data_IF_017013232213
#
_entry.id   IF_017013232213
#
_cell.length_a   1.000
_cell.length_b   1.000
_cell.length_c   1.000
_cell.angle_alpha   90.00
_cell.angle_beta   90.00
_cell.angle_gamma   90.00
#
_symmetry.space_group_name_H-M   'P 1'
#
loop_
_entity.id
_entity.type
_entity.pdbx_description
1 polymer ?
#
# COMPACT_ATOMS: atom_id res chain seq x y z
N UNK A 1 -36.10 2.77 -29.80
CA UNK A 1 -35.54 1.75 -29.97
C UNK A 1 -34.14 2.11 -28.39
N UNK A 2 -34.84 2.14 -27.07
CA UNK A 2 -33.76 2.03 -26.02
C UNK A 2 -32.92 0.58 -25.67
N UNK A 3 -31.52 0.95 -26.34
CA UNK A 3 -30.85 -0.04 -25.57
C UNK A 3 -30.78 0.01 -24.01
N UNK A 4 -31.14 -0.83 -23.31
CA UNK A 4 -30.67 -1.19 -22.04
C UNK A 4 -29.55 -2.08 -22.20
N UNK A 5 -28.83 -1.45 -22.06
CA UNK A 5 -26.93 -2.07 -21.77
C UNK A 5 -27.35 -2.43 -20.50
N UNK A 6 -27.55 -3.63 -20.09
CA UNK A 6 -27.70 -4.54 -18.90
C UNK A 6 -25.72 -4.54 -18.90
N UNK A 7 -25.65 -3.75 -17.59
CA UNK A 7 -24.30 -3.83 -17.23
C UNK A 7 -24.46 -5.51 -16.69
N UNK A 8 -23.25 -6.02 -17.32
CA UNK A 8 -22.62 -7.62 -16.84
C UNK A 8 -22.30 -7.70 -15.91
N UNK A 9 -22.95 -7.94 -15.31
CA UNK A 9 -22.36 -8.39 -13.23
C UNK A 9 -21.26 -9.11 -12.86
N UNK A 10 -20.28 -8.53 -13.59
CA UNK A 10 -18.91 -9.54 -13.14
C UNK A 10 -18.77 -9.58 -11.90
N UNK A 11 -19.29 -11.34 -11.42
CA UNK A 11 -19.27 -12.61 -10.56
C UNK A 11 -17.94 -12.77 -9.88
N UNK A 12 -18.37 -12.56 -8.26
CA UNK A 12 -17.11 -11.65 -7.42
C UNK A 12 -16.83 -13.59 -6.94
N UNK A 13 -15.26 -13.99 -7.25
CA UNK A 13 -14.96 -15.10 -6.44
C UNK A 13 -15.16 -15.40 -5.15
N UNK A 14 -15.85 -16.23 -4.63
CA UNK A 14 -16.25 -15.86 -3.03
C UNK A 14 -14.92 -16.29 -2.52
N UNK A 15 -14.55 -15.52 -0.89
CA UNK A 15 -13.69 -14.89 -0.31
C UNK A 15 -13.96 -15.72 1.27
N UNK A 16 -13.59 -16.14 1.27
CA UNK A 16 -14.01 -16.97 3.31
C UNK A 16 -13.70 -15.69 4.06
N UNK A 17 -13.36 -14.61 3.77
CA UNK A 17 -13.57 -13.39 4.49
C UNK A 17 -14.38 -12.80 4.45
N UNK A 18 -15.38 -12.66 3.68
CA UNK A 18 -17.10 -12.47 4.36
C UNK A 18 -17.74 -13.40 5.01
N UNK A 19 -17.28 -14.73 5.57
CA UNK A 19 -18.05 -15.22 6.76
C UNK A 19 -17.32 -15.04 8.25
N UNK A 20 -16.14 -13.64 8.28
CA UNK A 20 -15.42 -13.93 9.52
C UNK A 20 -16.19 -13.01 10.53
N UNK A 21 -16.75 -12.18 9.96
CA UNK A 21 -17.67 -11.17 10.90
C UNK A 21 -19.32 -11.21 10.84
N UNK A 22 -19.97 -11.53 11.08
CA UNK A 22 -21.10 -11.12 10.58
C UNK A 22 -22.02 -10.93 12.09
N UNK A 23 -23.59 -10.59 12.31
CA UNK A 23 -23.74 -9.83 11.38
C UNK A 23 -22.81 -8.06 11.50
N UNK A 24 -22.56 -7.74 10.08
CA UNK A 24 -22.06 -6.18 9.97
C UNK A 24 -22.65 -5.25 10.02
N UNK A 25 -22.26 -4.22 10.62
CA UNK A 25 -23.36 -2.99 10.77
C UNK A 25 -22.42 -1.72 10.01
N UNK A 26 -21.36 -1.99 9.17
CA UNK A 26 -20.24 -0.71 8.37
C UNK A 26 -20.32 -1.13 7.29
N UNK A 27 -20.29 -0.49 6.39
CA UNK A 27 -20.75 -0.78 4.64
C UNK A 27 -19.62 -0.30 3.78
N UNK A 28 -18.76 0.81 4.54
CA UNK A 28 -17.78 1.77 3.13
C UNK A 28 -17.34 1.05 2.63
N UNK A 29 -16.27 -0.18 2.77
CA UNK A 29 -15.48 -0.89 1.86
C UNK A 29 -16.04 -1.87 1.24
N UNK A 30 -17.52 -1.94 1.13
CA UNK A 30 -18.53 -3.97 0.96
C UNK A 30 -17.80 -3.91 0.02
N UNK A 31 -17.40 -2.90 -1.18
CA UNK A 31 -17.26 -3.29 -2.51
C UNK A 31 -15.42 -3.43 -3.32
N UNK A 32 -14.70 -2.81 -1.94
CA UNK A 32 -13.71 -3.07 -1.76
C UNK A 32 -12.81 -4.45 -1.47
N UNK A 33 -11.46 -4.38 -2.08
CA UNK A 33 -10.79 -5.80 -1.55
C UNK A 33 -9.54 -5.11 -1.18
N UNK A 34 -9.45 -5.47 -0.03
CA UNK A 34 -8.29 -5.32 1.08
C UNK A 34 -7.11 -6.27 0.81
N UNK A 35 -6.17 -6.18 -0.32
CA UNK A 35 -5.13 -6.90 -0.33
C UNK A 35 -3.90 -6.46 0.42
N UNK A 36 -3.89 -7.45 1.74
CA UNK A 36 -2.82 -7.58 2.71
C UNK A 36 -1.99 -8.36 2.05
N UNK A 37 -0.67 -7.84 2.05
CA UNK A 37 0.79 -8.35 1.71
C UNK A 37 1.81 -8.81 2.81
N UNK A 38 2.48 -10.20 2.59
CA UNK A 38 3.15 -10.71 3.52
C UNK A 38 4.48 -10.93 3.45
N UNK A 39 6.21 -10.96 3.67
CA UNK A 39 6.90 -10.87 2.56
C UNK A 39 8.00 -11.48 4.00
N UNK A 40 7.59 -12.15 5.20
CA UNK A 40 8.08 -12.85 6.25
C UNK A 40 7.39 -13.71 7.09
N UNK A 41 7.40 -14.70 7.39
CA UNK A 41 6.25 -15.76 8.39
C UNK A 41 6.70 -15.16 9.82
N UNK A 42 7.19 -14.12 9.86
CA UNK A 42 7.79 -13.17 11.55
C UNK A 42 6.44 -12.78 12.35
N UNK A 43 5.32 -12.70 11.33
CA UNK A 43 4.00 -12.07 11.85
C UNK A 43 2.58 -13.11 11.87
N UNK A 44 3.12 -14.35 11.77
CA UNK A 44 1.77 -15.45 12.41
C UNK A 44 0.63 -15.06 13.20
N UNK A 45 1.46 -14.42 14.33
CA UNK A 45 0.46 -13.56 15.53
C UNK A 45 -0.13 -12.08 14.87
N UNK A 46 0.69 -11.48 14.05
CA UNK A 46 0.00 -10.35 13.51
C UNK A 46 -1.40 -10.48 12.52
N UNK A 47 -1.70 -11.60 11.64
CA UNK A 47 -2.34 -12.09 11.03
C UNK A 47 -3.68 -12.29 11.38
N UNK A 48 -3.78 -12.56 12.24
CA UNK A 48 -5.49 -13.05 13.29
C UNK A 48 -5.41 -12.13 14.18
N UNK A 49 -4.86 -10.86 14.48
CA UNK A 49 -4.95 -9.74 14.93
C UNK A 49 -5.59 -8.71 13.91
N UNK A 50 -4.43 -8.46 12.74
CA UNK A 50 -5.37 -7.99 12.06
C UNK A 50 -6.34 -8.50 11.03
N UNK A 51 -6.97 -10.05 10.78
CA UNK A 51 -7.85 -10.15 10.83
C UNK A 51 -9.17 -9.92 12.33
N UNK A 52 -9.06 -9.97 13.16
CA UNK A 52 -10.27 -9.56 14.07
C UNK A 52 -10.27 -8.18 14.11
N UNK A 53 -9.23 -7.23 13.56
CA UNK A 53 -9.60 -5.84 13.93
C UNK A 53 -10.06 -5.69 12.39
N UNK A 54 -9.74 -5.90 11.17
CA UNK A 54 -10.34 -5.27 10.41
C UNK A 54 -11.51 -6.09 9.11
N UNK A 55 -11.43 -7.13 9.65
CA UNK A 55 -12.57 -7.65 9.21
C UNK A 55 -14.23 -7.29 9.26
N UNK A 56 -14.66 -6.69 10.27
CA UNK A 56 -15.90 -6.29 10.53
C UNK A 56 -15.68 -4.82 9.29
N UNK A 57 -14.87 -4.50 9.10
CA UNK A 57 -14.66 -3.36 7.90
C UNK A 57 -14.80 -3.69 6.67
N UNK A 58 -13.67 -4.47 6.33
CA UNK A 58 -14.20 -5.28 5.04
C UNK A 58 -14.83 -6.38 5.08
N UNK A 59 -15.49 -6.86 4.61
CA UNK A 59 -15.73 -7.96 3.77
C UNK A 59 -14.78 -9.38 3.23
N UNK A 60 -14.33 -8.33 2.29
CA UNK A 60 -13.44 -8.71 1.32
C UNK A 60 -11.97 -8.38 1.58
N UNK A 61 -10.93 -9.65 2.42
CA UNK A 61 -9.81 -9.24 2.68
C UNK A 61 -9.44 -10.45 1.59
N UNK A 62 -8.29 -10.52 0.76
CA UNK A 62 -7.30 -11.41 0.55
C UNK A 62 -5.77 -11.42 1.49
N UNK A 63 -5.21 -12.14 1.67
CA UNK A 63 -4.15 -12.70 2.49
C UNK A 63 -3.29 -12.98 1.19
N UNK A 64 -2.04 -11.67 0.54
CA UNK A 64 -1.03 -12.90 -0.59
C UNK A 64 0.35 -12.72 -0.24
N UNK A 65 0.73 -13.65 -0.02
CA UNK A 65 2.23 -14.08 0.23
C UNK A 65 2.81 -15.68 -0.74
N UNK A 66 4.25 -15.89 -0.80
CA UNK A 66 5.20 -16.91 -1.61
C UNK A 66 4.66 -18.14 -1.24
N UNK A 67 4.77 -18.93 -2.56
CA UNK A 67 4.41 -20.46 -2.39
C UNK A 67 5.16 -21.20 -1.49
N UNK A 68 6.75 -20.94 -0.83
CA UNK A 68 7.34 -21.75 -0.42
C UNK A 68 8.27 -20.96 0.70
N UNK A 69 8.18 -21.12 1.87
CA UNK A 69 9.36 -20.75 2.63
C UNK A 69 9.84 -21.39 4.05
N UNK A 70 11.17 -21.30 3.99
CA UNK A 70 11.66 -22.57 5.50
C UNK A 70 11.77 -21.96 6.95
N UNK A 71 10.94 -20.91 7.18
CA UNK A 71 10.91 -20.32 8.36
C UNK A 71 10.83 -21.16 9.10
N UNK A 72 10.72 -21.19 10.64
CA UNK A 72 10.24 -21.69 11.68
C UNK A 72 9.49 -21.01 12.44
N UNK A 73 7.98 -22.08 12.46
CA UNK A 73 7.21 -20.88 13.50
C UNK A 73 5.79 -20.76 12.75
N UNK A 74 5.77 -20.86 11.27
CA UNK A 74 4.45 -21.27 10.65
C UNK A 74 3.59 -22.47 11.06
N UNK A 75 2.02 -22.41 11.05
CA UNK A 75 1.34 -23.03 11.50
C UNK A 75 0.27 -23.18 11.23
N UNK A 76 -0.25 -22.20 10.27
CA UNK A 76 -1.68 -22.09 9.50
C UNK A 76 -1.84 -21.79 8.46
N UNK A 77 -2.51 -22.37 7.67
CA UNK A 77 -2.91 -22.13 6.49
C UNK A 77 -4.17 -21.11 6.32
N UNK A 78 -3.71 -19.81 6.28
CA UNK A 78 -4.75 -18.92 6.00
C UNK A 78 -5.21 -18.98 4.42
N UNK A 79 -6.67 -18.09 3.89
CA UNK A 79 -6.78 -18.21 2.50
C UNK A 79 -5.72 -17.70 1.89
N UNK A 80 -4.33 -17.76 1.77
CA UNK A 80 -3.22 -17.71 1.20
C UNK A 80 -3.46 -17.48 -0.41
N UNK A 81 -3.44 -16.52 -0.92
CA UNK A 81 -3.04 -16.82 -2.76
C UNK A 81 -1.39 -16.64 -2.85
N UNK A 82 -1.33 -17.77 -3.14
CA UNK A 82 -0.34 -17.76 -3.22
C UNK A 82 0.55 -17.60 -4.56
N UNK A 83 1.73 -16.35 -3.87
CA UNK A 83 1.87 -15.83 -5.07
C UNK A 83 3.11 -17.14 -6.08
N UNK A 84 3.44 -17.55 -7.40
CA UNK A 84 4.53 -18.13 -7.51
C UNK A 84 5.67 -17.64 -7.76
N UNK A 85 5.71 -16.14 -7.62
CA UNK A 85 7.07 -15.95 -7.56
C UNK A 85 8.15 -16.23 -6.10
N UNK A 86 8.87 -16.99 -6.87
CA UNK A 86 10.03 -17.99 -6.15
C UNK A 86 11.44 -16.48 -5.45
N UNK A 87 11.08 -16.68 -4.05
CA UNK A 87 11.86 -15.52 -4.04
C UNK A 87 13.09 -16.58 -3.29
N UNK A 88 14.28 -15.88 -4.56
CA UNK A 88 15.73 -16.78 -4.24
C UNK A 88 16.06 -15.56 -3.01
N UNK A 89 15.42 -15.57 -1.52
CA UNK A 89 16.46 -14.49 -0.66
C UNK A 89 17.49 -15.27 -0.08
N UNK A 90 18.74 -14.62 -0.19
CA UNK A 90 19.77 -14.95 0.78
C UNK A 90 19.66 -13.91 1.84
N UNK A 91 19.14 -14.51 3.06
CA UNK A 91 19.50 -13.02 4.36
C UNK A 91 20.43 -13.80 5.03
N UNK A 92 21.50 -14.50 5.06
CA UNK A 92 22.86 -14.89 4.95
C UNK A 92 23.73 -13.43 4.69
N UNK A 93 23.41 -12.65 3.24
CA UNK A 93 24.46 -11.77 2.59
C UNK A 93 23.53 -10.00 3.20
N UNK A 94 24.27 -9.94 4.41
CA UNK A 94 23.61 -8.18 4.63
C UNK A 94 24.31 -7.18 3.71
N UNK A 95 25.24 -7.50 2.70
CA UNK A 95 25.78 -6.65 1.74
C UNK A 95 24.40 -6.66 0.37
N UNK A 96 23.11 -7.40 0.47
CA UNK A 96 22.77 -7.64 -0.49
C UNK A 96 21.14 -8.15 -0.46
N UNK A 97 20.49 -7.27 0.13
CA UNK A 97 18.92 -7.24 0.29
C UNK A 97 18.33 -7.19 -1.30
N UNK A 98 18.12 -8.51 -1.92
CA UNK A 98 17.76 -9.06 -2.90
C UNK A 98 16.37 -9.24 -3.44
N UNK A 99 15.14 -9.11 -2.12
CA UNK A 99 14.08 -9.44 -2.65
C UNK A 99 13.11 -9.09 -2.06
N UNK A 100 12.65 -7.93 -0.56
CA UNK A 100 11.77 -7.73 -0.35
C UNK A 100 10.67 -6.90 -1.15
N UNK A 101 11.30 -6.11 -2.00
CA UNK A 101 10.94 -5.07 -2.90
C UNK A 101 10.43 -5.40 -4.19
N UNK A 102 10.91 -7.09 -4.58
CA UNK A 102 10.36 -7.34 -5.73
C UNK A 102 9.05 -7.89 -5.84
N UNK A 103 8.88 -8.94 -4.50
CA UNK A 103 7.47 -9.48 -4.61
C UNK A 103 6.42 -8.53 -4.33
N UNK A 104 6.24 -7.41 -3.92
CA UNK A 104 5.21 -7.04 -3.35
C UNK A 104 4.35 -6.71 -4.28
N UNK A 105 4.86 -5.79 -5.22
CA UNK A 105 4.30 -5.34 -6.42
C UNK A 105 3.76 -6.64 -7.57
N UNK A 106 4.22 -7.92 -7.71
CA UNK A 106 4.06 -9.31 -7.98
C UNK A 106 2.72 -9.57 -7.50
N UNK A 107 2.71 -9.77 -6.03
CA UNK A 107 1.39 -10.19 -5.58
C UNK A 107 0.16 -9.06 -5.45
N UNK A 108 0.42 -7.83 -6.04
CA UNK A 108 -0.59 -6.63 -5.54
C UNK A 108 -1.24 -7.05 -7.51
N UNK A 109 -0.44 -7.30 -8.47
CA UNK A 109 -0.22 -8.05 -9.97
C UNK A 109 -1.36 -9.19 -9.60
N UNK A 110 -0.82 -10.32 -9.00
CA UNK A 110 -1.57 -11.97 -8.83
C UNK A 110 -2.81 -11.22 -7.87
N UNK A 111 -2.96 -10.55 -6.81
CA UNK A 111 -4.36 -10.33 -6.53
C UNK A 111 -5.33 -9.66 -7.35
N UNK A 112 -4.89 -8.45 -7.92
CA UNK A 112 -5.74 -8.04 -8.83
C UNK A 112 -5.99 -8.70 -9.77
N UNK A 113 -5.08 -9.60 -10.65
CA UNK A 113 -5.09 -10.62 -11.68
C UNK A 113 -6.60 -11.78 -11.10
N UNK A 114 -6.43 -12.39 -9.89
CA UNK A 114 -7.06 -13.31 -9.24
C UNK A 114 -8.44 -12.78 -9.30
N UNK A 115 -8.66 -11.68 -8.69
CA UNK A 115 -10.23 -11.13 -8.54
C UNK A 115 -10.33 -10.17 -9.37
N UNK A 116 -10.97 -9.86 -10.38
CA UNK A 116 -11.07 -9.09 -11.12
C UNK A 116 -12.22 -7.75 -10.96
N UNK A 117 -13.72 -8.36 -10.04
CA UNK A 117 -14.65 -7.57 -9.61
C UNK A 117 -15.24 -6.61 -8.50
N UNK A 118 -14.16 -5.90 -7.91
CA UNK A 118 -13.84 -4.81 -7.06
C UNK A 118 -14.26 -3.38 -7.66
N UNK A 119 -15.17 -2.81 -7.38
CA UNK A 119 -15.08 -1.27 -7.45
C UNK A 119 -13.56 -0.45 -6.87
N UNK A 120 -12.75 -0.92 -5.69
CA UNK A 120 -11.87 -0.35 -5.72
C UNK A 120 -10.76 -1.60 -5.15
N UNK A 121 -9.39 -1.77 -5.06
CA UNK A 121 -8.51 -2.17 -4.41
C UNK A 121 -7.85 -1.24 -3.50
N UNK A 122 -7.60 -1.71 -2.27
CA UNK A 122 -6.74 -1.06 -1.29
C UNK A 122 -5.61 -2.17 -0.95
N UNK A 123 -4.24 -1.92 -0.93
CA UNK A 123 -3.00 -2.19 -1.21
C UNK A 123 -2.58 -2.14 0.25
N UNK A 124 -2.01 -3.18 1.04
CA UNK A 124 -1.46 -2.59 2.35
C UNK A 124 -0.64 -3.58 2.50
N UNK A 125 0.68 -3.75 3.35
CA UNK A 125 0.93 -5.04 4.44
C UNK A 125 0.89 -4.82 5.39
N UNK A 126 0.69 -6.27 6.07
CA UNK A 126 0.05 -6.62 7.31
C UNK A 126 0.78 -6.03 8.23
N UNK A 127 1.87 -5.49 8.12
CA UNK A 127 2.43 -4.35 9.19
C UNK A 127 1.86 -2.60 9.04
N UNK A 128 1.17 -2.39 8.14
CA UNK A 128 0.40 -1.12 8.25
C UNK A 128 -0.80 -0.85 8.95
N UNK A 129 -0.59 -0.32 9.95
CA UNK A 129 -2.16 0.26 10.23
C UNK A 129 -2.75 1.55 9.44
N UNK A 130 -4.05 0.98 9.19
CA UNK A 130 -5.12 1.48 8.17
C UNK A 130 -5.82 2.16 9.31
N UNK A 131 -5.95 3.81 9.40
CA UNK A 131 -7.01 4.34 10.28
C UNK A 131 -8.05 4.66 9.15
N UNK A 132 -8.92 3.52 9.72
CA UNK A 132 -10.53 3.42 8.68
C UNK A 132 -11.39 4.90 8.60
N UNK A 133 -11.50 5.62 10.15
CA UNK A 133 -12.33 6.67 10.10
C UNK A 133 -11.46 8.06 8.77
N UNK A 134 -10.21 7.92 9.06
CA UNK A 134 -9.72 8.52 8.19
C UNK A 134 -9.81 8.43 6.57
N UNK A 135 -9.47 6.96 6.26
CA UNK A 135 -9.65 6.70 4.89
C UNK A 135 -11.10 6.28 3.91
N UNK A 136 -12.18 6.46 5.09
CA UNK A 136 -13.61 6.44 5.00
C UNK A 136 -13.64 8.20 4.04
N UNK A 137 -13.59 9.09 4.63
CA UNK A 137 -13.44 9.91 4.13
C UNK A 137 -12.87 10.29 2.22
N UNK A 138 -11.91 9.31 1.86
CA UNK A 138 -11.59 9.38 0.28
C UNK A 138 -12.33 8.65 0.12
N UNK A 139 -12.58 9.86 -1.23
CA UNK A 139 -13.38 9.80 -2.73
C UNK A 139 -12.81 8.23 -3.39
N UNK A 140 -13.32 7.19 -3.24
CA UNK A 140 -13.08 5.78 -3.81
C UNK A 140 -13.25 5.68 -5.19
N UNK A 141 -13.54 6.91 -5.89
CA UNK A 141 -13.40 6.86 -7.40
C UNK A 141 -12.39 7.45 -7.86
N UNK A 142 -11.25 7.72 -6.98
CA UNK A 142 -9.82 8.25 -7.26
C UNK A 142 -8.96 7.63 -6.69
N UNK A 143 -7.42 7.26 -7.72
CA UNK A 143 -6.02 6.64 -6.62
C UNK A 143 -6.14 7.42 -5.37
N UNK A 144 -5.22 6.49 -4.45
CA UNK A 144 -4.80 7.28 -2.99
C UNK A 144 -4.10 7.10 -2.80
N UNK A 145 -2.93 7.65 -2.55
CA UNK A 145 -1.27 7.76 -2.99
C UNK A 145 -0.48 9.30 -2.32
N UNK A 146 0.83 8.66 -1.74
CA UNK A 146 1.60 10.29 -0.97
C UNK A 146 2.43 10.98 -2.64
N UNK A 147 1.27 11.19 -3.16
CA UNK A 147 1.65 12.19 -4.64
C UNK A 147 2.09 13.36 -4.88
N UNK A 148 3.45 14.01 -4.74
CA UNK A 148 3.82 15.19 -4.72
C UNK A 148 2.55 16.45 -5.75
N UNK A 149 2.03 15.42 -6.40
CA UNK A 149 1.11 16.22 -6.96
C UNK A 149 -1.08 16.22 -6.73
N UNK A 150 -0.80 15.29 -5.43
CA UNK A 150 -2.07 15.08 -4.83
C UNK A 150 -2.56 16.32 -4.49
N UNK A 151 -3.83 15.59 -4.17
CA UNK A 151 -4.82 16.45 -3.34
C UNK A 151 -4.72 15.73 -2.07
N UNK A 152 -4.54 16.46 -0.97
CA UNK A 152 -5.04 16.13 0.41
C UNK A 152 -6.21 16.50 0.78
N UNK A 153 -7.49 15.36 1.21
CA UNK A 153 -8.53 14.92 1.79
C UNK A 153 -8.43 15.62 2.77
N UNK A 154 -9.34 16.79 3.15
CA UNK A 154 -9.43 17.68 4.53
C UNK A 154 -9.46 16.85 5.54
N UNK A 155 -9.23 16.92 6.40
CA UNK A 155 -8.74 16.77 8.14
C UNK A 155 -9.53 17.47 8.50
N UNK A 156 -10.47 17.15 9.90
CA UNK A 156 -11.55 17.79 10.69
C UNK A 156 -10.33 18.33 11.94
N UNK A 157 -9.94 17.56 11.89
CA UNK A 157 -8.91 17.57 13.27
C UNK A 157 -7.97 18.44 13.32
N UNK A 158 -7.79 18.93 11.97
CA UNK A 158 -6.19 20.14 12.04
C UNK A 158 -7.42 21.20 12.05
N UNK A 159 -8.70 21.50 12.29
CA UNK A 159 -10.04 22.61 12.17
C UNK A 159 -10.20 23.62 10.98
N UNK A 160 -9.28 23.88 10.12
CA UNK A 160 -8.59 24.62 9.38
C UNK A 160 -8.49 24.43 8.41
N UNK A 161 -9.05 25.28 6.68
CA UNK A 161 -8.18 24.55 5.61
C UNK A 161 -7.02 25.17 5.34
N UNK A 162 -5.95 26.01 6.51
CA UNK A 162 -5.33 26.69 6.12
C UNK A 162 -4.13 25.65 6.60
N UNK A 163 -4.75 25.16 8.08
CA UNK A 163 -4.18 24.09 8.83
C UNK A 163 -3.70 22.41 8.04
N UNK A 164 -4.81 22.22 7.15
CA UNK A 164 -5.18 21.08 6.30
C UNK A 164 -3.78 21.60 5.17
N UNK A 165 -2.97 22.21 4.74
CA UNK A 165 -2.31 22.97 3.94
C UNK A 165 -0.87 23.05 4.42
N UNK A 166 -0.60 22.79 5.70
CA UNK A 166 0.42 23.12 6.43
C UNK A 166 1.20 21.75 5.94
N UNK A 167 2.71 22.02 5.04
CA UNK A 167 3.49 20.82 4.67
C UNK A 167 3.76 20.04 5.51
N UNK A 168 4.27 21.12 6.72
CA UNK A 168 5.28 20.67 7.84
C UNK A 168 4.04 19.60 8.59
N UNK A 169 2.59 19.51 8.80
CA UNK A 169 1.97 18.15 9.07
C UNK A 169 1.90 17.32 8.63
N UNK A 170 2.21 16.78 7.04
CA UNK A 170 2.30 15.84 6.60
C UNK A 170 3.36 15.38 5.86
N UNK A 171 3.72 14.09 6.07
CA UNK A 171 4.53 13.13 5.64
C UNK A 171 5.08 13.82 4.23
N UNK A 172 6.50 13.58 4.17
CA UNK A 172 7.33 14.28 2.69
C UNK A 172 6.58 13.46 1.56
N UNK A 173 6.23 13.81 0.38
CA UNK A 173 5.83 13.19 -1.04
C UNK A 173 6.76 12.08 -0.96
N UNK A 174 6.20 11.14 -2.03
CA UNK A 174 7.44 10.97 -2.99
C UNK A 174 8.26 11.83 -3.80
N UNK A 175 9.53 10.79 -3.87
CA UNK A 175 10.31 11.43 -4.90
C UNK A 175 10.80 11.12 -6.34
N UNK A 176 10.78 12.14 -7.27
CA UNK A 176 11.10 12.49 -8.35
C UNK A 176 12.43 11.91 -9.09
N UNK A 177 12.81 10.78 -9.50
CA UNK A 177 13.74 10.74 -9.98
C UNK A 177 14.94 11.63 -10.54
N UNK A 178 15.81 11.50 -10.56
CA UNK A 178 16.93 12.11 -11.31
C UNK A 178 16.92 11.75 -12.66
N UNK A 179 17.71 12.71 -13.95
CA UNK A 179 17.78 12.52 -15.27
C UNK A 179 17.80 11.28 -15.22
N UNK A 180 17.22 10.71 -16.04
CA UNK A 180 17.40 9.03 -16.40
C UNK A 180 18.86 8.73 -17.55
N UNK A 181 19.11 10.21 -18.03
CA UNK A 181 20.00 10.07 -19.50
C UNK A 181 21.25 10.27 -18.15
N UNK A 182 21.19 10.35 -17.40
CA UNK A 182 22.76 10.48 -16.32
C UNK A 182 23.02 8.94 -16.21
N UNK A 183 24.14 8.35 -16.45
CA UNK A 183 24.53 7.01 -15.49
C UNK A 183 24.85 6.99 -13.91
N UNK A 184 23.15 6.99 -13.24
CA UNK A 184 23.12 7.14 -11.90
C UNK A 184 23.89 6.08 -11.41
N UNK A 185 24.64 4.74 -12.10
CA UNK A 185 24.69 3.71 -11.41
C UNK A 185 26.41 3.50 -11.45
N UNK A 186 27.13 4.72 -12.22
CA UNK A 186 28.35 4.24 -11.80
C UNK A 186 28.91 4.74 -10.42
N UNK A 187 28.33 5.59 -9.83
CA UNK A 187 28.35 6.38 -8.43
C UNK A 187 28.22 5.19 -7.24
N UNK A 188 27.41 3.72 -7.47
CA UNK A 188 26.53 3.08 -6.62
C UNK A 188 27.91 2.11 -5.50
N UNK A 189 27.25 2.13 -4.16
CA UNK A 189 27.65 1.72 -3.15
C UNK A 189 27.36 0.91 -2.27
N UNK A 190 26.24 0.32 -2.67
CA UNK A 190 25.96 -0.62 -2.06
C UNK A 190 24.56 -0.13 -1.32
N UNK A 191 23.44 -0.80 -1.03
CA UNK A 191 22.15 -0.68 0.02
C UNK A 191 22.50 -0.15 1.44
N UNK A 192 22.07 0.79 1.51
CA UNK A 192 22.22 1.97 2.96
C UNK A 192 22.94 2.97 2.85
N UNK A 193 23.83 2.97 1.70
CA UNK A 193 24.55 4.06 1.39
C UNK A 193 23.72 5.28 0.39
N UNK A 194 23.78 4.14 -0.61
CA UNK A 194 22.81 4.86 -1.80
C UNK A 194 20.91 4.48 -1.63
N UNK A 195 20.45 5.36 -2.20
CA UNK A 195 18.51 4.80 -2.63
C UNK A 195 18.80 3.85 -3.75
N UNK A 196 17.62 3.28 -3.43
CA UNK A 196 17.03 2.49 -4.82
C UNK A 196 17.61 2.50 -6.08
N UNK A 197 17.44 4.01 -6.31
CA UNK A 197 17.02 4.33 -7.71
C UNK A 197 18.56 3.93 -8.58
N UNK A 198 20.11 3.92 -7.47
CA UNK A 198 21.20 3.80 -8.35
C UNK A 198 21.74 2.27 -8.27
N UNK A 199 20.83 1.83 -7.83
CA UNK A 199 21.36 0.05 -8.06
C UNK A 199 21.05 -0.40 -9.29
N UNK A 200 22.08 -0.66 -10.12
CA UNK A 200 22.25 -1.27 -11.56
C UNK A 200 21.00 -2.31 -12.20
N UNK A 201 20.84 -3.13 -10.80
CA UNK A 201 19.99 -4.87 -11.03
C UNK A 201 18.45 -4.03 -10.74
N UNK A 202 18.03 -3.34 -10.55
CA UNK A 202 17.12 -2.96 -10.08
C UNK A 202 16.00 -1.31 -10.17
N UNK A 203 17.20 -0.67 -10.21
CA UNK A 203 17.09 0.72 -9.93
C UNK A 203 16.54 1.34 -11.24
N UNK A 204 16.74 2.65 -11.89
CA UNK A 204 16.58 3.50 -12.85
C UNK A 204 16.65 3.20 -14.02
N UNK A 205 17.98 2.36 -14.50
CA UNK A 205 18.35 2.01 -15.73
C UNK A 205 17.64 0.94 -15.91
N UNK A 206 17.24 -0.38 -15.14
CA UNK A 206 16.31 -1.59 -15.29
C UNK A 206 14.79 -1.15 -15.44
N UNK A 207 14.25 -0.32 -14.42
CA UNK A 207 13.20 0.38 -14.35
C UNK A 207 12.51 0.98 -16.21
N UNK A 208 13.70 1.75 -16.25
CA UNK A 208 13.32 2.54 -18.07
C UNK A 208 13.07 1.83 -19.07
N UNK A 209 13.79 0.46 -19.21
CA UNK A 209 13.77 -0.78 -19.76
C UNK A 209 11.83 -0.75 -19.59
N UNK A 210 11.59 -1.25 -19.02
CA UNK A 210 9.81 -1.34 -19.09
C UNK A 210 8.96 -0.21 -19.45
N UNK A 211 9.48 1.39 -18.45
CA UNK A 211 8.60 2.26 -19.36
C UNK A 211 8.80 2.91 -20.56
N UNK A 212 9.67 2.78 -21.48
CA UNK A 212 10.26 3.25 -22.84
C UNK A 212 8.91 2.08 -23.68
N UNK A 213 8.44 1.08 -22.92
CA UNK A 213 7.99 0.11 -23.67
C UNK A 213 6.12 0.58 -23.39
N UNK A 214 5.59 1.10 -22.23
CA UNK A 214 4.71 2.09 -22.50
C UNK A 214 3.81 2.91 -23.27
N UNK A 215 2.53 3.56 -23.14
CA UNK A 215 2.36 3.56 -24.25
C UNK A 215 2.49 4.92 -24.43
N UNK A 216 2.95 5.92 -25.25
CA UNK A 216 3.67 7.13 -25.62
C UNK A 216 2.70 8.52 -24.91
N UNK A 217 1.39 8.05 -25.15
CA UNK A 217 0.79 9.45 -24.66
C UNK A 217 0.57 9.37 -22.86
N UNK A 218 0.85 8.02 -22.32
CA UNK A 218 1.09 7.60 -21.01
C UNK A 218 2.09 8.30 -20.56
N UNK A 219 3.40 8.43 -21.33
CA UNK A 219 4.42 8.82 -20.75
C UNK A 219 4.50 10.63 -21.28
N UNK A 220 4.24 11.11 -21.71
CA UNK A 220 3.71 12.53 -22.09
C UNK A 220 2.85 12.73 -21.16
N UNK A 221 1.90 12.47 -20.71
CA UNK A 221 1.20 12.91 -19.68
C UNK A 221 2.08 12.96 -18.71
N UNK A 222 3.08 11.63 -17.85
CA UNK A 222 3.79 11.77 -17.11
C UNK A 222 4.65 12.94 -17.34
N UNK A 223 5.29 13.32 -18.10
CA UNK A 223 6.47 13.85 -18.33
C UNK A 223 5.86 15.50 -17.72
N UNK A 224 4.75 15.88 -18.30
CA UNK A 224 3.82 17.26 -18.21
C UNK A 224 3.81 17.37 -16.68
N UNK A 225 3.31 16.18 -16.06
CA UNK A 225 3.50 16.62 -14.47
C UNK A 225 5.04 17.18 -14.01
N UNK A 226 6.07 16.82 -14.77
CA UNK A 226 7.77 17.26 -14.22
C UNK A 226 7.85 17.88 -15.64
N UNK A 227 7.65 19.35 -16.24
CA UNK A 227 7.84 20.17 -16.91
C UNK A 227 8.28 19.66 -18.23
N UNK A 228 7.45 18.45 -18.58
CA UNK A 228 8.47 18.52 -20.04
C UNK A 228 9.33 17.19 -20.09
N UNK A 229 9.94 17.06 -18.67
CA UNK A 229 11.08 15.96 -18.29
C UNK A 229 10.49 13.91 -18.52
N UNK A 230 11.29 13.66 -18.97
CA UNK A 230 11.09 12.20 -18.13
C UNK A 230 11.93 11.81 -17.10
N UNK A 231 10.59 11.45 -16.33
CA UNK A 231 11.49 10.87 -15.06
C UNK A 231 10.31 9.97 -14.63
N UNK A 232 11.20 9.35 -13.44
CA UNK A 232 10.28 8.21 -12.94
C UNK A 232 10.00 8.48 -11.66
N UNK A 233 8.80 7.62 -10.56
CA UNK A 233 8.69 8.43 -9.55
C UNK A 233 8.83 7.41 -7.95
N UNK A 234 9.11 7.69 -6.91
CA UNK A 234 9.67 7.09 -6.32
C UNK A 234 9.57 6.94 -4.98
N UNK A 235 9.18 6.25 -4.18
CA UNK A 235 8.66 6.06 -2.85
C UNK A 235 7.72 5.09 -2.11
N UNK A 236 7.44 4.76 -1.23
CA UNK A 236 6.81 3.99 -0.42
C UNK A 236 5.81 3.36 -1.57
N UNK A 237 5.83 1.90 -1.16
CA UNK A 237 4.51 1.69 -2.18
C UNK A 237 3.65 0.62 -1.00
N UNK A 238 3.49 0.77 0.34
CA UNK A 238 2.77 -0.01 1.63
C UNK A 238 0.82 1.05 1.60
N UNK A 239 0.79 1.94 1.06
CA UNK A 239 -0.28 2.16 0.66
C UNK A 239 -1.16 2.61 -0.38
N UNK A 240 -1.89 1.82 -1.11
CA UNK A 240 -2.31 2.08 -2.35
C UNK A 240 -3.93 2.06 -2.51
N UNK A 241 -4.60 2.73 -2.71
CA UNK A 241 -5.84 2.77 -3.66
C UNK A 241 -6.09 2.57 -5.23
N UNK A 242 -6.11 1.97 -5.61
CA UNK A 242 -6.85 1.61 -7.25
C UNK A 242 -8.60 1.37 -7.62
N UNK A 243 -8.92 2.35 -8.09
CA UNK A 243 -10.13 2.79 -8.56
C UNK A 243 -10.34 1.24 -9.91
N UNK A 244 -11.17 0.73 -9.47
CA UNK A 244 -11.58 -0.79 -10.11
C UNK A 244 -11.14 -0.61 -11.48
N UNK A 245 -12.49 0.57 -11.68
CA UNK A 245 -12.00 1.22 -13.20
C UNK A 245 -11.05 1.45 -14.10
N UNK A 246 -10.06 1.06 -13.17
CA UNK A 246 -8.34 1.40 -13.80
C UNK A 246 -7.57 0.15 -14.03
N UNK A 247 -8.04 -1.15 -13.08
CA UNK A 247 -7.32 -2.23 -12.97
C UNK A 247 -6.89 -2.37 -14.00
N UNK A 248 -7.49 -2.31 -15.10
CA UNK A 248 -7.36 -3.11 -16.25
C UNK A 248 -6.04 -2.74 -16.86
N UNK A 249 -5.50 -1.28 -16.60
CA UNK A 249 -5.19 -0.11 -17.38
C UNK A 249 -3.93 -0.53 -16.42
N UNK A 250 -4.13 -0.21 -15.24
CA UNK A 250 -3.10 -0.30 -14.12
C UNK A 250 -2.80 -2.04 -14.31
N UNK A 251 -2.89 -2.94 -14.15
CA UNK A 251 -2.20 -4.54 -14.62
C UNK A 251 -1.33 -4.28 -16.09
N UNK A 252 -2.01 -3.58 -17.01
CA UNK A 252 -1.22 -3.79 -18.74
C UNK A 252 -0.01 -2.82 -18.20
N UNK A 253 -0.16 -1.81 -17.06
CA UNK A 253 1.14 -1.31 -17.34
C UNK A 253 2.35 -1.46 -16.29
N UNK A 254 1.43 -1.96 -15.18
CA UNK A 254 2.50 -2.98 -13.78
C UNK A 254 3.33 -3.65 -14.57
N UNK A 255 2.56 -5.04 -15.40
CA UNK A 255 3.23 -6.17 -16.43
C UNK A 255 4.24 -5.45 -16.90
N UNK A 256 4.40 -4.52 -17.43
CA UNK A 256 5.45 -4.24 -18.32
C UNK A 256 7.22 -4.06 -16.94
N UNK A 257 6.51 -3.44 -16.22
CA UNK A 257 7.42 -3.26 -15.17
C UNK A 257 7.73 -5.07 -14.28
N UNK A 258 7.04 -5.70 -14.33
CA UNK A 258 7.47 -7.20 -13.94
C UNK A 258 8.13 -7.74 -14.77
N UNK A 259 7.72 -7.49 -16.22
CA UNK A 259 9.01 -7.93 -17.22
C UNK A 259 10.90 -7.61 -16.93
N UNK A 260 10.84 -6.88 -16.02
CA UNK A 260 12.34 -6.76 -15.73
C UNK A 260 11.92 -6.42 -14.20
N UNK A 261 13.66 -6.20 -13.49
CA UNK A 261 14.00 -6.17 -12.26
C UNK A 261 13.25 -4.99 -11.40
N UNK A 262 12.51 -4.09 -12.45
CA UNK A 262 12.29 -2.67 -11.84
C UNK A 262 11.93 -3.08 -10.12
N UNK A 263 12.36 -2.32 -8.88
CA UNK A 263 12.05 -1.80 -7.93
C UNK A 263 10.72 -1.24 -7.73
N UNK A 264 9.93 -2.46 -6.19
CA UNK A 264 8.30 -2.01 -6.26
C UNK A 264 8.00 -0.56 -6.07
N UNK A 265 8.83 0.39 -5.12
CA UNK A 265 9.05 1.36 -5.17
C UNK A 265 9.76 2.22 -6.05
N UNK A 266 9.83 1.83 -6.93
CA UNK A 266 9.62 2.73 -8.85
C UNK A 266 8.35 2.39 -9.73
N UNK A 267 8.18 1.06 -9.72
CA UNK A 267 7.27 0.33 -10.36
C UNK A 267 6.05 0.94 -10.00
N UNK A 268 5.30 1.01 -8.71
CA UNK A 268 4.21 0.64 -8.36
C UNK A 268 4.04 2.32 -8.68
N UNK A 269 4.62 2.91 -7.87
CA UNK A 269 4.63 5.18 -8.08
C UNK A 269 4.43 5.59 -9.52
N UNK A 270 5.20 5.16 -10.11
CA UNK A 270 5.21 5.22 -11.59
C UNK A 270 4.01 4.52 -12.53
N UNK A 271 3.58 3.78 -12.26
CA UNK A 271 2.22 2.98 -12.94
C UNK A 271 1.22 3.87 -12.20
N UNK A 272 1.23 4.12 -11.30
CA UNK A 272 -0.29 4.99 -10.43
C UNK A 272 -0.33 6.10 -11.35
N UNK A 273 1.07 7.04 -11.44
CA UNK A 273 1.36 7.88 -12.28
C UNK A 273 0.23 8.37 -13.77
N UNK A 274 1.12 7.02 -14.38
CA UNK A 274 0.86 6.78 -15.96
C UNK A 274 -0.44 6.13 -16.17
N UNK A 275 -1.25 6.04 -15.23
CA UNK A 275 -2.66 5.81 -15.35
C UNK A 275 -3.63 6.26 -15.10
N UNK A 276 -3.11 7.25 -13.81
CA UNK A 276 -3.72 8.59 -13.59
C UNK A 276 -4.58 9.00 -15.01
N UNK A 277 -5.54 9.31 -14.78
CA UNK A 277 -6.67 10.25 -16.26
C UNK A 277 -6.01 12.08 -16.06
N UNK A 278 -5.75 12.26 -17.00
CA UNK A 278 -5.52 13.99 -17.31
C UNK A 278 -6.94 14.83 -15.83
N UNK A 279 -6.76 15.27 -15.56
CA UNK A 279 -8.14 15.71 -14.57
C UNK A 279 -8.70 15.20 -13.64
N UNK A 280 -8.36 13.93 -13.42
CA UNK A 280 -8.76 13.13 -12.17
C UNK A 280 -7.53 13.76 -11.13
N UNK A 281 -7.89 13.64 -9.97
CA UNK A 281 -7.22 13.83 -8.67
C UNK A 281 -6.38 12.61 -8.34
N UNK A 282 -5.22 12.60 -7.97
CA UNK A 282 -4.42 11.72 -6.42
C UNK A 282 -4.81 12.44 -5.57
N UNK A 283 -5.80 11.37 -4.49
CA UNK A 283 -6.17 11.75 -3.43
C UNK A 283 -4.63 11.93 -2.62
N UNK A 284 -3.91 12.36 -1.44
CA UNK A 284 -2.59 12.62 -0.92
C UNK A 284 -3.24 11.46 0.29
N UNK A 285 -2.56 10.61 0.20
CA UNK A 285 -2.09 9.25 1.55
C UNK A 285 -1.44 10.60 2.81
N UNK A 286 -2.12 10.48 3.95
CA UNK A 286 -0.69 11.05 4.96
C UNK A 286 0.14 9.50 5.45
N UNK A 287 1.07 9.05 4.61
CA UNK A 287 1.55 7.79 5.07
C UNK A 287 2.84 7.85 5.86
N UNK A 288 2.76 7.40 6.97
CA UNK A 288 3.91 7.82 7.32
C UNK A 288 4.78 6.68 7.85
N UNK A 289 6.17 6.85 7.92
CA UNK A 289 7.51 5.75 8.43
C UNK A 289 7.46 5.70 9.85
N UNK A 290 7.42 4.47 10.32
CA UNK A 290 8.61 4.35 11.86
C UNK A 290 9.52 4.03 11.59
N UNK A 291 10.88 5.10 11.83
CA UNK A 291 12.03 3.96 11.98
C UNK A 291 12.38 3.94 13.33
N UNK A 292 11.60 4.11 14.65
CA UNK A 292 12.21 4.00 15.54
C UNK A 292 10.89 4.22 17.18
N UNK A 293 10.97 2.95 17.87
CA UNK A 293 10.03 2.41 18.53
C UNK A 293 9.71 3.31 19.01
N UNK A 294 8.39 3.59 19.96
CA UNK A 294 7.54 2.56 19.90
C UNK A 294 6.37 2.64 18.66
N UNK A 295 6.62 1.07 18.13
CA UNK A 295 5.76 0.58 16.57
C UNK A 295 4.34 0.09 17.09
N UNK A 296 3.48 1.03 18.29
CA UNK A 296 2.17 0.17 18.16
C UNK A 296 0.91 2.06 18.48
N UNK A 297 0.10 1.31 18.60
CA UNK A 297 -0.75 2.57 18.81
C UNK A 297 -0.74 3.73 20.00
N UNK A 298 0.26 3.91 20.84
CA UNK A 298 1.18 5.01 21.49
C UNK A 298 1.83 5.76 20.56
N UNK A 299 2.74 5.32 19.29
CA UNK A 299 3.09 6.05 18.71
C UNK A 299 2.01 7.19 17.83
N UNK A 300 0.65 6.45 17.15
CA UNK A 300 -0.34 7.17 16.88
C UNK A 300 -0.73 8.34 17.71
N UNK A 301 -1.00 7.89 18.83
CA UNK A 301 -1.69 8.61 20.09
C UNK A 301 -0.40 10.12 19.99
N UNK A 302 0.97 10.26 20.18
CA UNK A 302 1.79 10.66 20.04
C UNK A 302 1.64 11.48 19.14
N UNK A 303 1.96 11.40 17.58
CA UNK A 303 1.57 12.09 16.30
C UNK A 303 0.59 13.06 16.36
N UNK A 304 -0.61 12.29 17.31
CA UNK A 304 -2.09 13.38 16.95
C UNK A 304 -1.71 13.94 17.96
N UNK A 305 -0.93 14.11 19.51
CA UNK A 305 -0.44 14.88 19.88
C UNK A 305 -0.11 16.26 19.36
N UNK A 306 1.33 15.69 18.85
CA UNK A 306 1.96 16.63 18.09
C UNK A 306 1.47 17.76 16.86
N UNK A 307 0.29 17.40 16.88
CA UNK A 307 -0.51 18.14 16.16
C UNK A 307 -0.46 17.08 14.33
N UNK A 308 0.26 16.28 14.45
CA UNK A 308 0.06 15.11 12.99
C UNK A 308 -1.29 14.50 12.71
N UNK A 309 -1.80 14.21 11.55
CA UNK A 309 -2.42 12.87 11.43
C UNK A 309 -1.90 12.18 10.83
N UNK A 310 -2.71 10.63 10.48
CA UNK A 310 -2.11 9.69 10.25
C UNK A 310 -3.16 8.85 9.22
N UNK A 311 -3.05 9.11 7.90
CA UNK A 311 -4.16 8.34 7.20
C UNK A 311 -3.71 6.30 7.59
N UNK A 312 -2.14 6.28 7.19
CA UNK A 312 -1.86 4.73 7.26
C UNK A 312 -0.35 5.25 7.78
N UNK A 313 0.19 4.02 8.42
CA UNK A 313 1.60 4.12 9.00
C UNK A 313 2.22 2.77 8.63
N UNK A 314 3.38 2.58 8.48
CA UNK A 314 4.58 1.21 8.44
C UNK A 314 5.91 1.87 9.26
N UNK A 315 6.42 0.64 10.21
CA UNK A 315 6.14 -0.50 10.55
C UNK A 315 5.01 -0.27 12.25
N UNK A 316 3.87 -1.27 11.78
CA UNK A 316 2.94 -1.26 12.96
C UNK A 316 3.26 -2.48 13.28
N UNK A 317 3.75 -2.97 14.08
CA UNK A 317 3.22 -4.32 15.59
C UNK A 317 2.00 -4.49 16.28
N UNK A 318 2.06 -5.84 16.17
CA UNK A 318 0.68 -6.03 16.74
C UNK A 318 1.35 -7.11 17.96
N UNK A 319 2.79 -7.37 18.28
CA UNK A 319 3.31 -7.89 19.08
C UNK A 319 4.73 -7.54 19.43
N UNK A 320 5.21 -8.47 19.79
CA UNK A 320 6.91 -7.83 20.32
C UNK A 320 7.87 -9.16 20.44
N UNK A 321 8.68 -9.33 19.93
CA UNK A 321 10.16 -10.37 19.71
C UNK A 321 10.45 -10.61 21.20
N UNK A 322 10.43 -11.74 21.32
CA UNK A 322 11.42 -12.24 22.59
C UNK A 322 13.11 -11.93 22.40
N UNK A 323 13.54 -12.39 23.19
CA UNK A 323 15.30 -12.16 23.29
C UNK A 323 15.59 -13.93 22.59
N UNK A 324 15.12 -14.51 22.16
CA UNK A 324 15.26 -15.38 21.01
C UNK A 324 14.89 -14.94 19.34
N UNK A 325 14.09 -13.63 19.47
CA UNK A 325 13.69 -13.35 18.08
C UNK A 325 12.33 -13.60 18.21
N UNK A 326 12.01 -14.82 18.36
CA UNK A 326 10.25 -15.21 18.46
C UNK A 326 9.48 -14.25 18.70
N UNK A 327 8.58 -14.10 17.87
CA UNK A 327 7.34 -12.52 17.91
C UNK A 327 6.68 -13.26 18.87
N UNK A 328 5.64 -12.82 19.77
CA UNK A 328 4.49 -13.10 20.40
C UNK A 328 3.82 -12.30 20.20
N UNK A 329 2.48 -12.79 20.95
CA UNK A 329 1.32 -11.63 20.91
C UNK A 329 1.11 -10.63 22.32
N UNK A 330 1.35 -9.37 22.02
CA UNK A 330 1.06 -8.10 23.05
C UNK A 330 -0.53 -8.61 23.50
N UNK A 331 -0.73 -8.62 24.98
CA UNK A 331 -1.72 -9.27 25.32
C UNK A 331 -2.98 -7.28 24.83
N UNK A 332 -3.83 -7.82 24.31
CA UNK A 332 -5.16 -6.30 24.32
C UNK A 332 -4.38 -5.51 23.18
N UNK A 333 -3.68 -5.93 22.05
CA UNK A 333 -3.36 -5.18 20.59
C UNK A 333 -4.72 -5.03 20.11
N UNK A 334 -5.46 -5.83 20.26
CA UNK A 334 -6.92 -5.41 19.44
C UNK A 334 -7.93 -4.68 19.64
N UNK A 335 -7.64 -4.85 21.22
CA UNK A 335 -8.61 -3.57 21.76
C UNK A 335 -8.36 -2.28 21.87
N UNK A 336 -6.87 -2.05 22.08
CA UNK A 336 -6.08 -0.78 21.65
C UNK A 336 -6.21 -0.11 20.60
N UNK A 337 -6.35 -1.03 19.39
CA UNK A 337 -6.55 -0.41 18.22
C UNK A 337 -7.72 -0.33 17.59
N UNK A 338 -8.91 -1.16 17.98
CA UNK A 338 -10.04 -0.99 17.97
C UNK A 338 -10.49 1.04 18.93
N UNK A 339 -9.97 0.60 20.09
CA UNK A 339 -10.16 2.16 20.89
C UNK A 339 -9.54 3.49 19.88
N UNK A 340 -8.41 3.16 19.16
CA UNK A 340 -7.38 3.78 18.86
C UNK A 340 -8.17 4.29 17.47
N UNK A 341 -9.21 3.42 16.61
CA UNK A 341 -10.19 4.00 15.68
C UNK A 341 -11.18 4.60 16.15
N UNK A 342 -12.08 4.48 17.34
CA UNK A 342 -12.76 4.93 17.79
C UNK A 342 -12.55 6.29 18.39
N UNK A 343 -11.39 6.77 18.87
CA UNK A 343 -10.39 7.74 18.96
C UNK A 343 -10.50 8.26 17.86
N UNK A 344 -10.11 8.15 16.70
CA UNK A 344 -9.74 8.68 15.49
C UNK A 344 -11.55 9.44 14.71
N UNK A 345 -12.10 8.58 15.08
CA UNK A 345 -13.49 8.45 14.62
C UNK A 345 -14.27 9.72 15.05
N UNK A 346 -14.26 10.04 16.50
CA UNK A 346 -14.36 11.51 17.21
C UNK A 346 -13.75 12.26 16.85
N UNK A 347 -12.64 12.26 16.56
CA UNK A 347 -11.56 13.51 15.81
C UNK A 347 -12.17 13.79 14.37
N UNK A 348 -12.70 13.15 13.80
CA UNK A 348 -12.36 13.20 12.19
C UNK A 348 -14.29 13.23 12.44
N UNK A 349 -14.98 13.41 13.19
CA UNK A 349 -16.41 13.91 13.49
C UNK A 349 -17.27 13.00 12.24
N UNK A 350 -17.18 11.81 11.96
CA UNK A 350 -17.50 10.63 11.70
C UNK A 350 -18.87 9.35 12.04
N UNK A 351 -19.29 9.16 11.79
CA UNK A 351 -20.22 8.14 12.30
C UNK A 351 -19.67 7.06 12.02
N UNK A 352 -19.01 5.93 12.99
CA UNK A 352 -18.46 4.87 13.32
C UNK A 352 -18.53 3.62 14.30
N UNK A 353 -18.68 2.40 14.13
CA UNK A 353 -19.60 1.77 14.76
C UNK A 353 -18.11 1.48 15.92
N UNK A 354 -19.02 1.17 17.12
CA UNK A 354 -18.40 0.89 18.00
C UNK A 354 -18.43 -0.74 18.82
N UNK A 355 -17.20 -1.68 18.26
CA UNK A 355 -17.09 -3.12 17.94
C UNK A 355 -16.54 -3.73 19.05
#
# INVERSE_FOLDING_TARGET
MQHSLVEATCPRRPLPSVSWHEPRVYHEFDNVLLVVFFSHARYNVNLDNYKQTYAPYFPNIVFVGPESREDKGFAHSYDVLVDSYQSYEDLSDPDYFKMAGRMAHHMLYTAMTAHPCYDGYLWAPFDTLLNLPRLQQFDQRYFWYHSPWGTYVPNPAFGDAQSNLDKEKHPPPLRISPDPAINVTETWQGWGKDWWWVDPHMGLEVCMRAFDKVPKYMRERLADLNGGETRLLGGSADTLYIPGRHRESFLSTLGLFLETDCFLEIATPTTVHLVSPSGDPILYVDHWWIWQAPFDGKFVRQKWAEGMEVDTFHTYHWGEKDEAGVWSETPGSVQDMRNLLQESAVRQHVDFPDL
#
